data_IF_345330643572
#
_entry.id   IF_345330643572
#
_cell.length_a   1.000
_cell.length_b   1.000
_cell.length_c   1.000
_cell.angle_alpha   90.00
_cell.angle_beta   90.00
_cell.angle_gamma   90.00
#
_symmetry.space_group_name_H-M   'P 1'
#
loop_
_entity.id
_entity.type
_entity.pdbx_description
1 polymer ?
#
# COMPACT_ATOMS: atom_id res chain seq x y z
N UNK A 1 12.53 15.89 30.61
CA UNK A 1 11.94 14.48 30.21
C UNK A 1 10.47 13.82 30.11
N UNK A 2 10.22 13.91 28.63
CA UNK A 2 9.76 13.48 27.91
C UNK A 2 9.21 12.26 28.50
N UNK A 3 8.06 11.82 29.18
CA UNK A 3 7.34 10.20 29.27
C UNK A 3 7.31 9.59 28.01
N UNK A 4 7.97 8.72 27.56
CA UNK A 4 7.73 7.56 26.54
C UNK A 4 6.36 6.93 26.46
N UNK A 5 5.62 7.51 26.16
CA UNK A 5 4.10 6.28 25.98
C UNK A 5 4.44 5.04 25.82
N UNK A 6 5.33 4.54 27.23
CA UNK A 6 5.21 2.86 26.56
C UNK A 6 3.73 2.22 25.69
N UNK A 7 3.81 2.07 24.52
CA UNK A 7 2.50 1.19 23.87
C UNK A 7 2.64 0.46 24.58
N UNK A 8 1.44 0.38 25.55
CA UNK A 8 0.56 -1.07 25.90
C UNK A 8 0.05 -1.69 24.86
N UNK A 9 1.06 -2.99 25.23
CA UNK A 9 1.15 -4.16 24.27
C UNK A 9 -0.48 -4.69 24.77
N UNK A 10 -1.24 -4.96 23.54
CA UNK A 10 -2.30 -5.59 24.05
C UNK A 10 -2.10 -6.96 24.41
N UNK A 11 -2.37 -7.33 25.53
CA UNK A 11 -2.08 -8.69 25.96
C UNK A 11 -3.19 -9.77 26.15
N UNK A 12 -3.41 -10.98 25.94
CA UNK A 12 -4.74 -11.59 26.20
C UNK A 12 -3.86 -13.53 27.03
N UNK A 13 -4.74 -13.04 27.92
CA UNK A 13 -4.10 -14.39 28.79
C UNK A 13 -4.20 -16.07 28.22
N UNK A 14 -4.90 -16.20 26.82
CA UNK A 14 -5.30 -17.39 25.95
C UNK A 14 -5.89 -17.11 24.56
N UNK A 15 -5.49 -18.38 23.84
CA UNK A 15 -5.76 -18.09 22.46
C UNK A 15 -7.14 -17.99 22.59
N UNK A 16 -8.03 -18.33 23.07
CA UNK A 16 -9.40 -18.08 23.41
C UNK A 16 -10.04 -17.04 23.47
N UNK A 17 -9.53 -16.25 24.28
CA UNK A 17 -9.49 -15.01 24.82
C UNK A 17 -9.39 -14.19 23.40
N UNK A 18 -8.55 -14.03 22.33
CA UNK A 18 -8.21 -13.78 21.28
C UNK A 18 -8.91 -14.05 20.29
N UNK A 19 -9.46 -15.21 19.82
CA UNK A 19 -10.31 -15.24 19.49
C UNK A 19 -11.57 -15.07 19.45
N UNK A 20 -12.22 -15.18 21.02
CA UNK A 20 -13.47 -14.45 21.04
C UNK A 20 -13.55 -12.89 21.27
N UNK A 21 -12.46 -12.54 21.17
CA UNK A 21 -12.27 -10.89 21.04
C UNK A 21 -12.05 -10.65 19.24
N UNK A 22 -11.61 -11.13 18.33
CA UNK A 22 -11.53 -11.18 16.81
C UNK A 22 -13.11 -11.48 16.37
N UNK A 23 -13.81 -12.44 17.27
CA UNK A 23 -15.08 -12.37 16.58
C UNK A 23 -15.67 -11.45 16.47
N UNK A 24 -15.45 -10.00 17.32
CA UNK A 24 -16.39 -9.23 17.31
C UNK A 24 -15.55 -7.78 16.80
N UNK A 25 -14.85 -8.50 15.68
CA UNK A 25 -14.41 -7.18 14.77
C UNK A 25 -14.44 -7.51 13.36
N UNK A 26 -14.54 -7.00 12.60
CA UNK A 26 -15.09 -7.19 10.83
C UNK A 26 -13.23 -7.44 10.21
N UNK A 27 -13.66 -8.91 9.44
CA UNK A 27 -12.06 -9.26 8.50
C UNK A 27 -12.72 -8.63 7.72
N UNK A 28 -10.96 -7.43 7.03
CA UNK A 28 -10.94 -6.75 6.07
C UNK A 28 -10.25 -7.20 5.38
N UNK A 29 -9.07 -8.46 5.30
CA UNK A 29 -8.29 -8.97 4.26
C UNK A 29 -7.71 -10.35 5.01
N UNK A 30 -6.69 -10.72 4.09
CA UNK A 30 -5.74 -12.22 4.63
C UNK A 30 -5.01 -12.25 3.46
N UNK A 31 -4.07 -12.19 3.98
CA UNK A 31 -2.78 -12.41 2.99
C UNK A 31 -1.89 -13.85 4.19
N UNK A 32 -0.33 -13.69 3.00
CA UNK A 32 0.33 -14.86 2.89
C UNK A 32 1.24 -14.37 4.43
N UNK A 33 0.86 -13.22 5.15
CA UNK A 33 1.95 -13.43 6.60
C UNK A 33 0.95 -13.62 7.83
N UNK A 34 -0.96 -13.24 7.33
CA UNK A 34 -1.85 -12.92 8.18
C UNK A 34 -3.27 -12.52 7.92
N UNK A 35 -4.44 -12.59 8.88
CA UNK A 35 -5.33 -11.66 8.75
C UNK A 35 -5.76 -10.60 9.71
N UNK A 36 -5.98 -9.87 8.74
CA UNK A 36 -6.70 -8.52 9.27
C UNK A 36 -8.08 -7.99 9.66
N UNK A 37 -8.41 -7.97 10.55
CA UNK A 37 -9.67 -7.09 11.40
C UNK A 37 -9.34 -5.83 11.90
N UNK A 38 -10.32 -5.28 11.36
CA UNK A 38 -10.58 -3.90 11.38
C UNK A 38 -11.87 -3.94 12.91
N UNK A 39 -11.65 -3.11 13.93
CA UNK A 39 -12.05 -2.77 15.29
C UNK A 39 -12.72 -1.04 15.10
N UNK A 40 -13.97 -1.23 14.75
CA UNK A 40 -14.76 -0.12 13.83
C UNK A 40 -14.84 0.98 15.08
N UNK A 41 -15.21 0.49 16.25
CA UNK A 41 -15.23 1.61 17.43
C UNK A 41 -13.56 2.78 17.99
N UNK A 42 -12.31 2.24 17.68
CA UNK A 42 -11.11 2.17 17.87
C UNK A 42 -10.37 2.90 16.48
N UNK A 43 -11.54 2.87 15.48
CA UNK A 43 -10.66 2.46 13.81
C UNK A 43 -8.83 2.07 14.03
N UNK A 44 -9.14 1.29 14.27
CA UNK A 44 -7.30 0.31 14.34
C UNK A 44 -7.99 -0.90 13.39
N UNK A 45 -6.59 -1.59 12.78
CA UNK A 45 -6.45 -2.82 12.28
C UNK A 45 -5.84 -3.20 12.88
N UNK A 46 -5.94 -4.53 13.17
CA UNK A 46 -5.19 -5.93 13.66
C UNK A 46 -5.05 -6.86 13.11
N UNK A 47 -3.80 -6.85 12.98
CA UNK A 47 -2.77 -7.73 12.04
C UNK A 47 -2.72 -9.07 13.09
N UNK A 48 -2.84 -10.56 12.44
CA UNK A 48 -2.48 -11.65 13.18
C UNK A 48 -2.30 -12.08 12.75
N UNK A 49 -0.93 -12.94 12.94
CA UNK A 49 -0.06 -13.89 12.12
C UNK A 49 -0.65 -15.25 11.14
N UNK A 50 -0.50 -15.78 10.45
CA UNK A 50 -0.84 -17.38 10.37
C UNK A 50 -0.73 -18.03 11.44
N UNK A 51 0.48 -18.43 12.02
CA UNK A 51 0.57 -19.02 12.99
C UNK A 51 -0.06 -19.21 13.99
N UNK A 52 -0.76 -18.00 14.56
CA UNK A 52 -1.90 -18.08 15.59
C UNK A 52 -3.32 -19.04 15.06
N UNK A 53 -3.25 -18.92 13.95
CA UNK A 53 -4.69 -19.58 13.20
C UNK A 53 -4.24 -21.22 13.44
N UNK A 54 -2.67 -21.41 12.71
CA UNK A 54 -2.75 -22.89 12.69
C UNK A 54 -2.50 -23.76 13.76
N UNK A 55 -1.93 -23.24 14.92
CA UNK A 55 -2.43 -23.59 16.32
C UNK A 55 -3.44 -23.56 16.50
N UNK A 56 -4.69 -23.29 16.69
CA UNK A 56 -6.09 -23.40 16.59
C UNK A 56 -6.60 -24.17 16.22
N UNK A 57 -6.39 -24.88 14.65
CA UNK A 57 -6.65 -25.84 13.91
C UNK A 57 -6.01 -27.25 14.38
N UNK A 58 -5.30 -27.31 15.29
CA UNK A 58 -4.63 -28.28 15.76
C UNK A 58 -3.27 -29.01 14.96
N UNK A 59 -3.00 -28.09 14.11
CA UNK A 59 -1.32 -28.52 12.98
C UNK A 59 -0.18 -28.55 14.16
N UNK A 60 0.50 -30.00 14.63
CA UNK A 60 1.06 -29.85 15.20
C UNK A 60 2.36 -29.01 14.70
N UNK A 61 3.02 -27.76 14.99
CA UNK A 61 4.29 -27.53 14.63
C UNK A 61 5.70 -28.37 14.79
N UNK A 62 6.38 -28.87 13.69
CA UNK A 62 7.55 -29.28 13.91
C UNK A 62 8.35 -28.29 14.33
N UNK A 63 8.56 -27.14 13.50
CA UNK A 63 9.50 -26.44 14.33
C UNK A 63 8.71 -25.37 15.23
N UNK A 64 10.05 -24.78 15.84
CA UNK A 64 10.50 -23.93 17.09
C UNK A 64 9.49 -22.37 16.42
N UNK A 65 8.46 -22.07 17.15
CA UNK A 65 7.91 -20.68 17.26
C UNK A 65 8.47 -20.14 16.50
N UNK A 66 8.39 -18.98 15.72
CA UNK A 66 9.02 -17.37 15.01
C UNK A 66 9.00 -16.80 16.14
N UNK A 67 9.93 -16.72 16.61
CA UNK A 67 9.76 -15.46 18.11
C UNK A 67 10.19 -13.94 17.67
N UNK A 68 8.67 -13.41 17.42
CA UNK A 68 8.83 -12.02 16.85
C UNK A 68 9.32 -11.56 17.36
N UNK A 69 10.22 -10.44 17.66
CA UNK A 69 10.99 -9.52 18.37
C UNK A 69 10.11 -7.98 18.69
N UNK A 70 9.38 -7.78 19.60
CA UNK A 70 8.67 -6.05 19.75
C UNK A 70 9.31 -5.17 18.90
N UNK A 71 10.60 -4.68 18.87
CA UNK A 71 11.65 -3.92 18.32
C UNK A 71 11.09 -3.70 16.95
N UNK A 72 11.56 -5.18 16.15
CA UNK A 72 11.58 -5.24 15.07
C UNK A 72 10.21 -5.17 14.57
N UNK A 73 9.11 -5.26 15.14
CA UNK A 73 7.68 -5.05 14.36
C UNK A 73 7.42 -3.52 14.57
N UNK A 74 8.02 -2.76 15.95
CA UNK A 74 7.81 -1.50 15.94
C UNK A 74 8.56 -0.52 15.67
N UNK A 75 9.65 -0.93 14.82
CA UNK A 75 11.02 -0.35 14.62
C UNK A 75 10.95 1.04 13.52
N UNK A 76 9.82 1.04 12.98
CA UNK A 76 9.03 1.73 12.35
C UNK A 76 7.47 3.09 13.10
N UNK A 77 7.22 2.67 14.17
CA UNK A 77 6.63 3.37 14.85
C UNK A 77 6.63 4.84 15.16
N UNK A 78 8.26 5.22 15.35
CA UNK A 78 8.21 6.50 15.49
C UNK A 78 8.41 7.09 14.00
N UNK A 79 8.60 6.97 13.44
CA UNK A 79 8.68 7.33 11.03
C UNK A 79 6.98 8.33 11.20
N UNK A 80 7.17 9.55 10.83
CA UNK A 80 6.26 9.96 10.41
C UNK A 80 5.95 10.20 9.37
N UNK A 81 5.48 9.53 8.42
CA UNK A 81 5.53 9.68 7.09
C UNK A 81 3.69 9.48 6.35
N UNK A 82 3.48 10.72 6.11
CA UNK A 82 1.87 10.75 6.42
C UNK A 82 1.21 9.64 5.04
N UNK A 83 1.69 9.02 4.57
CA UNK A 83 1.31 7.90 3.52
C UNK A 83 1.68 6.61 3.66
N UNK A 84 2.24 6.76 5.11
CA UNK A 84 3.19 5.25 5.28
C UNK A 84 1.29 4.83 6.82
N UNK A 85 1.55 3.46 7.11
CA UNK A 85 0.58 3.40 7.78
C UNK A 85 1.47 1.70 8.55
N UNK A 86 2.26 2.05 9.56
CA UNK A 86 3.42 1.26 10.74
C UNK A 86 2.15 0.62 11.92
N UNK A 87 3.02 -0.30 12.15
CA UNK A 87 2.82 -1.36 13.42
C UNK A 87 2.83 -0.06 14.31
N UNK A 88 1.64 0.14 15.27
CA UNK A 88 2.02 1.27 16.29
C UNK A 88 1.66 0.23 17.64
N UNK A 89 1.26 -0.85 17.80
CA UNK A 89 1.69 -1.73 19.16
C UNK A 89 1.30 -2.93 18.71
N UNK A 90 1.52 -3.87 20.15
CA UNK A 90 1.66 -5.46 19.59
C UNK A 90 0.39 -5.68 19.95
N UNK A 91 0.37 -7.21 19.56
CA UNK A 91 -0.75 -8.01 20.47
C UNK A 91 -0.08 -9.66 20.97
N UNK A 92 -0.28 -9.27 22.12
CA UNK A 92 0.49 -11.05 22.58
C UNK A 92 -0.57 -11.52 23.00
N UNK A 93 -0.38 -13.38 23.49
CA UNK A 93 -0.89 -14.00 23.93
C UNK A 93 -0.16 -15.07 24.78
N UNK A 94 -0.29 -15.00 25.86
CA UNK A 94 0.75 -15.71 27.09
C UNK A 94 1.76 -15.23 27.21
N UNK A 95 2.31 -13.93 26.40
CA UNK A 95 3.72 -13.07 26.53
C UNK A 95 3.93 -13.61 24.97
N UNK A 96 3.93 -14.48 24.22
CA UNK A 96 4.02 -14.46 23.13
C UNK A 96 3.39 -13.79 21.84
N UNK A 97 4.34 -12.79 20.88
CA UNK A 97 3.73 -11.93 19.93
C UNK A 97 2.94 -12.78 18.81
N UNK A 98 1.73 -12.59 18.90
CA UNK A 98 0.86 -12.73 17.43
C UNK A 98 0.64 -12.08 16.67
N UNK A 99 0.67 -10.76 16.91
CA UNK A 99 0.32 -9.78 15.63
C UNK A 99 0.49 -8.68 15.89
N UNK A 100 0.32 -7.63 15.37
CA UNK A 100 0.35 -6.22 16.07
C UNK A 100 -1.15 -5.49 15.55
N UNK A 101 -1.04 -4.04 15.85
CA UNK A 101 -1.70 -2.93 15.59
C UNK A 101 -1.42 -2.08 14.79
N UNK A 102 -2.28 -1.50 13.95
CA UNK A 102 -2.31 -0.22 12.93
C UNK A 102 -3.24 0.53 13.08
N UNK A 103 -3.11 1.92 12.45
CA UNK A 103 -3.89 2.52 11.87
C UNK A 103 -4.93 2.13 11.13
N UNK A 104 -6.46 2.16 10.87
CA UNK A 104 -7.25 1.63 10.26
C UNK A 104 -7.00 2.97 8.52
N UNK A 105 -6.96 2.40 7.45
CA UNK A 105 -7.26 3.73 6.32
C UNK A 105 -8.56 3.46 5.28
N UNK A 106 -9.56 4.04 5.58
CA UNK A 106 -10.98 4.01 4.62
C UNK A 106 -10.53 4.12 3.36
N UNK A 107 -9.92 3.03 2.90
CA UNK A 107 -9.15 3.15 1.56
C UNK A 107 -9.26 1.77 0.77
N UNK A 108 -9.35 1.62 -1.04
CA UNK A 108 -9.53 0.86 -1.36
C UNK A 108 -8.28 0.41 -2.06
N UNK A 109 -7.80 -0.91 -2.40
CA UNK A 109 -6.61 -1.27 -3.33
C UNK A 109 -6.75 -0.68 -4.01
N UNK A 110 -5.52 -0.38 -5.02
CA UNK A 110 -5.37 -0.13 -6.46
C UNK A 110 -6.12 -0.78 -7.67
N UNK A 111 -6.30 -1.85 -7.39
CA UNK A 111 -7.07 -2.92 -8.49
C UNK A 111 -8.57 -2.82 -7.65
N UNK A 112 -8.77 -2.31 -6.99
CA UNK A 112 -10.12 -2.56 -6.43
C UNK A 112 -10.99 -0.80 -7.13
N UNK A 113 -10.15 0.23 -7.31
CA UNK A 113 -10.97 1.27 -7.77
C UNK A 113 -10.90 1.08 -9.06
N UNK A 114 -11.70 2.18 -9.84
CA UNK A 114 -12.15 2.75 -11.49
C UNK A 114 -10.98 4.03 -11.39
N UNK A 115 -9.89 3.72 -12.03
CA UNK A 115 -9.19 4.80 -12.43
C UNK A 115 -10.17 5.85 -13.55
N UNK A 116 -10.59 5.53 -14.79
CA UNK A 116 -11.31 6.33 -15.41
C UNK A 116 -11.89 7.54 -14.86
N UNK A 117 -12.25 7.71 -13.60
CA UNK A 117 -13.54 8.38 -12.98
C UNK A 117 -12.68 9.27 -11.76
N UNK A 118 -11.12 8.68 -11.89
CA UNK A 118 -10.25 9.72 -10.85
C UNK A 118 -10.27 11.22 -11.29
N UNK A 119 -9.94 12.40 -10.93
CA UNK A 119 -9.48 13.18 -11.18
C UNK A 119 -7.94 13.56 -11.27
N UNK A 120 -7.58 13.71 -12.17
CA UNK A 120 -6.06 13.86 -12.59
C UNK A 120 -5.04 14.87 -11.73
N UNK A 121 -6.41 15.89 -11.27
CA UNK A 121 -5.57 16.88 -10.14
C UNK A 121 -5.12 15.99 -8.92
N UNK A 122 -6.42 15.14 -8.36
CA UNK A 122 -6.38 14.84 -7.17
C UNK A 122 -5.37 13.66 -7.02
N UNK A 123 -5.09 13.14 -8.06
CA UNK A 123 -4.23 11.56 -8.17
C UNK A 123 -2.49 12.68 -8.53
N UNK A 124 -2.60 13.54 -8.80
CA UNK A 124 -1.06 13.96 -9.08
C UNK A 124 -0.86 14.52 -7.52
N UNK A 125 -1.72 15.46 -7.19
CA UNK A 125 -1.59 15.80 -5.18
C UNK A 125 -1.03 14.84 -4.56
N UNK A 126 -2.16 13.39 -4.75
CA UNK A 126 -2.05 12.54 -4.20
C UNK A 126 -0.63 11.66 -4.11
N UNK A 127 0.01 11.47 -5.33
CA UNK A 127 1.20 11.46 -6.25
C UNK A 127 2.10 12.41 -5.07
N UNK A 128 2.29 13.54 -5.19
CA UNK A 128 3.19 14.66 -4.56
C UNK A 128 3.36 14.32 -3.02
N UNK A 129 2.20 13.55 -2.26
CA UNK A 129 1.99 13.49 -1.02
C UNK A 129 2.83 12.26 -0.94
N UNK A 130 3.11 11.07 -1.85
CA UNK A 130 3.52 9.84 -1.28
C UNK A 130 5.01 10.50 -1.15
N UNK A 131 5.50 11.55 -2.70
CA UNK A 131 6.67 11.74 -2.31
C UNK A 131 7.46 12.03 -1.38
N UNK A 132 6.54 13.01 -0.99
CA UNK A 132 7.70 13.36 0.54
C UNK A 132 7.86 12.59 1.53
N UNK A 133 6.16 11.77 1.77
CA UNK A 133 6.57 10.23 2.66
C UNK A 133 7.80 9.51 2.34
N UNK A 134 8.25 8.84 0.83
CA UNK A 134 9.08 8.21 0.59
C UNK A 134 10.17 9.04 0.81
N UNK A 135 10.64 10.78 0.67
CA UNK A 135 11.73 11.33 1.22
C UNK A 135 11.85 11.00 2.91
N UNK A 136 11.22 11.38 3.61
CA UNK A 136 11.05 10.63 4.95
C UNK A 136 11.68 9.57 5.20
N UNK A 137 10.87 8.81 4.41
CA UNK A 137 10.95 6.83 4.96
C UNK A 137 12.91 6.81 4.35
N UNK A 138 13.38 7.72 3.29
CA UNK A 138 14.31 7.05 2.96
C UNK A 138 15.80 7.96 3.24
N UNK A 139 14.95 8.83 4.32
CA UNK A 139 16.32 9.89 4.91
C UNK A 139 16.46 9.04 6.31
N UNK A 140 15.50 7.96 6.50
CA UNK A 140 15.27 7.23 7.50
C UNK A 140 16.10 6.06 7.22
N UNK A 141 16.76 5.48 5.88
CA UNK A 141 17.59 4.63 5.79
C UNK A 141 16.64 3.34 5.42
N UNK A 142 15.54 3.68 5.03
CA UNK A 142 14.46 2.82 5.06
C UNK A 142 14.09 2.58 3.63
N UNK A 143 14.30 1.24 3.15
CA UNK A 143 14.07 0.43 1.76
C UNK A 143 12.62 0.33 2.22
N UNK A 144 11.60 -0.08 0.84
CA UNK A 144 10.33 -0.25 0.50
C UNK A 144 10.67 -1.65 -0.20
N UNK A 145 9.87 -2.66 0.29
CA UNK A 145 9.68 -3.93 -0.74
C UNK A 145 7.96 -3.93 -0.86
N UNK A 146 7.47 -5.20 -1.88
CA UNK A 146 6.65 -5.35 -1.88
C UNK A 146 5.33 -4.62 -1.45
N UNK A 147 5.43 -3.72 -2.71
CA UNK A 147 4.42 -2.25 -2.72
C UNK A 147 3.12 -2.94 -3.68
N UNK A 148 2.99 -4.07 -4.07
CA UNK A 148 2.01 -4.87 -4.95
C UNK A 148 1.14 -4.88 -3.83
N UNK A 149 0.11 -4.87 -4.47
CA UNK A 149 -0.96 -4.53 -3.47
C UNK A 149 -1.56 -4.40 -2.00
N UNK A 150 -0.33 -3.52 -1.69
CA UNK A 150 -0.30 -3.39 -0.63
C UNK A 150 -0.28 -1.28 -0.59
N UNK A 151 -0.70 -0.80 -1.24
CA UNK A 151 -1.09 0.31 -1.93
C UNK A 151 -2.48 0.62 -1.96
N UNK A 152 -3.49 1.85 -1.05
CA UNK A 152 -4.52 1.56 -0.43
C UNK A 152 -4.98 3.30 -1.22
N UNK A 153 -6.17 3.43 -1.77
CA UNK A 153 -6.19 4.85 -2.63
C UNK A 153 -8.00 5.33 -2.07
N UNK A 154 -8.12 6.50 -1.41
CA UNK A 154 -9.10 7.11 -1.21
C UNK A 154 -8.98 8.67 -0.97
N UNK A 155 -8.78 9.43 -2.33
CA UNK A 155 -8.30 10.91 -2.84
C UNK A 155 -6.57 11.05 -1.93
N UNK A 156 -6.49 10.31 -1.35
CA UNK A 156 -5.10 9.98 -1.18
C UNK A 156 -4.45 8.35 -1.20
N UNK A 157 -2.81 8.61 -1.45
CA UNK A 157 -2.69 7.05 -0.80
C UNK A 157 -2.21 6.60 0.64
N UNK A 158 -2.34 5.33 0.76
CA UNK A 158 -1.65 5.18 1.87
C UNK A 158 -0.88 3.59 1.87
N UNK A 159 -0.04 3.33 1.93
CA UNK A 159 0.93 2.12 1.80
C UNK A 159 0.95 1.54 3.41
N UNK A 160 0.63 0.20 3.10
CA UNK A 160 -0.04 -0.28 4.23
C UNK A 160 1.44 -1.56 4.22
N UNK A 161 1.52 -3.02 4.99
CA UNK A 161 2.35 -3.93 5.26
C UNK A 161 3.77 -3.41 5.19
N UNK A 162 4.43 -3.41 6.54
CA UNK A 162 5.60 -3.31 6.26
C UNK A 162 6.51 -4.30 6.64
N UNK A 163 6.23 -5.55 6.62
CA UNK A 163 6.85 -7.10 6.97
C UNK A 163 7.93 -6.94 6.17
N UNK A 164 7.92 -6.77 5.33
CA UNK A 164 9.39 -6.93 3.84
C UNK A 164 9.94 -5.73 4.15
N UNK A 165 9.96 -4.46 4.83
CA UNK A 165 10.98 -3.40 4.66
C UNK A 165 12.06 -3.38 5.50
N UNK A 166 13.35 -3.10 5.44
CA UNK A 166 14.39 -2.95 5.94
C UNK A 166 15.29 -1.61 6.03
N UNK A 167 15.65 -1.40 7.10
CA UNK A 167 17.50 -0.26 6.84
C UNK A 167 18.04 -0.86 6.15
N UNK A 168 18.86 0.35 5.04
CA UNK A 168 19.88 0.23 4.74
C UNK A 168 20.83 1.20 3.88
N UNK A 169 22.15 0.57 3.90
CA UNK A 169 22.93 2.02 3.97
C UNK A 169 23.83 2.45 2.47
N UNK A 170 22.55 2.48 1.96
CA UNK A 170 22.13 3.07 0.33
C UNK A 170 22.43 4.61 0.67
N UNK A 171 23.21 5.34 -0.42
CA UNK A 171 22.77 6.57 -0.17
C UNK A 171 21.28 7.27 -0.22
N UNK A 172 20.77 8.22 0.01
CA UNK A 172 19.76 9.02 0.71
C UNK A 172 18.92 9.15 -0.56
N UNK A 173 19.78 9.68 -1.44
CA UNK A 173 19.18 9.71 -3.14
C UNK A 173 18.73 8.92 -3.64
N UNK A 174 19.76 7.54 -3.67
CA UNK A 174 19.45 6.33 -4.62
C UNK A 174 18.48 5.63 -3.66
N UNK A 175 17.95 5.58 -2.42
CA UNK A 175 17.15 4.88 -1.82
C UNK A 175 15.75 5.04 -2.08
N UNK A 176 15.94 6.77 -2.17
CA UNK A 176 14.45 7.66 -2.70
C UNK A 176 14.25 7.04 -4.18
N UNK A 177 14.93 6.83 -4.88
CA UNK A 177 14.95 6.75 -6.11
C UNK A 177 14.61 5.50 -6.36
N UNK A 178 15.27 4.66 -5.51
CA UNK A 178 14.77 3.57 -5.24
C UNK A 178 13.37 2.62 -5.17
N UNK A 179 13.01 3.63 -4.19
CA UNK A 179 11.67 3.46 -3.52
C UNK A 179 10.34 4.32 -4.40
N UNK A 180 10.70 5.72 -4.75
CA UNK A 180 10.12 6.07 -5.72
C UNK A 180 9.60 4.99 -6.99
N UNK A 181 10.82 4.46 -7.51
CA UNK A 181 10.35 3.25 -9.04
C UNK A 181 9.58 2.38 -8.44
N UNK A 182 9.07 1.83 -7.30
CA UNK A 182 8.90 0.80 -7.08
C UNK A 182 6.78 1.57 -6.74
N UNK A 183 7.10 2.92 -6.23
CA UNK A 183 5.64 2.73 -5.67
C UNK A 183 5.02 3.53 -7.03
N UNK A 184 5.81 4.24 -8.54
CA UNK A 184 5.39 4.53 -9.52
C UNK A 184 5.31 3.63 -10.31
N UNK A 185 5.79 2.16 -10.37
CA UNK A 185 5.85 1.16 -11.33
C UNK A 185 4.61 0.75 -11.01
N UNK A 186 3.45 0.33 -9.39
CA UNK A 186 2.67 0.58 -9.31
C UNK A 186 1.10 1.31 -10.03
N UNK A 187 1.47 2.35 -10.00
CA UNK A 187 0.60 3.84 -10.51
C UNK A 187 0.61 3.27 -11.76
N UNK A 188 2.01 3.38 -12.49
CA UNK A 188 1.64 2.45 -13.68
C UNK A 188 1.32 1.63 -14.45
N UNK A 189 0.66 0.62 -13.46
CA UNK A 189 0.29 -1.22 -13.49
C UNK A 189 -1.18 -0.49 -13.33
N UNK A 190 -1.66 -0.12 -12.32
CA UNK A 190 -2.82 -0.59 -12.34
C UNK A 190 -3.71 0.95 -12.60
N UNK A 191 -3.40 1.91 -12.70
CA UNK A 191 -4.14 3.27 -12.89
C UNK A 191 -3.89 3.43 -14.53
N UNK A 192 -2.94 3.21 -15.61
CA UNK A 192 -2.20 3.93 -17.02
C UNK A 192 -2.10 2.88 -17.82
N UNK A 193 -1.49 2.07 -17.75
CA UNK A 193 -1.07 1.09 -18.46
C UNK A 193 -2.52 0.43 -19.24
N UNK A 194 -2.78 -0.55 -18.39
CA UNK A 194 -4.30 -0.79 -18.35
C UNK A 194 -5.27 -0.08 -19.39
N UNK A 195 -5.08 0.74 -19.39
CA UNK A 195 -6.28 1.58 -19.99
C UNK A 195 -6.19 2.43 -21.44
N UNK A 196 -4.67 2.53 -21.28
CA UNK A 196 -3.48 4.04 -22.16
C UNK A 196 -2.06 3.55 -23.29
N UNK A 197 -1.79 1.86 -23.02
CA UNK A 197 -1.15 0.89 -23.35
C UNK A 197 -1.08 1.37 -25.23
N UNK A 198 -2.40 1.38 -25.84
CA UNK A 198 -2.26 1.78 -27.20
C UNK A 198 -2.22 3.33 -27.60
N UNK A 199 -2.57 4.15 -26.98
CA UNK A 199 -2.30 5.32 -27.07
C UNK A 199 -1.09 5.75 -26.89
N UNK A 200 -0.64 5.60 -25.30
CA UNK A 200 1.05 5.82 -24.88
C UNK A 200 1.52 5.21 -26.53
N UNK A 201 1.42 3.72 -26.91
CA UNK A 201 2.60 3.41 -27.94
C UNK A 201 2.35 4.32 -29.16
N UNK A 202 1.73 4.96 -29.66
CA UNK A 202 1.42 5.81 -30.43
C UNK A 202 1.77 7.14 -30.57
N UNK A 203 2.76 7.59 -29.64
CA UNK A 203 2.92 9.16 -29.40
C UNK A 203 4.58 8.44 -28.86
N UNK A 204 5.52 9.43 -29.44
CA UNK A 204 6.81 8.83 -29.01
C UNK A 204 7.60 9.45 -27.88
N UNK A 205 6.88 10.47 -27.26
CA UNK A 205 7.34 10.95 -26.09
C UNK A 205 6.63 10.22 -25.69
N UNK A 206 5.37 9.74 -25.16
CA UNK A 206 4.76 9.07 -24.41
C UNK A 206 5.63 7.59 -24.25
N UNK A 207 5.91 7.13 -24.83
CA UNK A 207 6.63 5.76 -25.45
C UNK A 207 7.88 6.05 -24.38
N UNK A 208 8.64 7.25 -24.68
CA UNK A 208 10.21 7.20 -24.07
C UNK A 208 10.06 7.49 -22.88
N UNK A 209 9.27 8.05 -22.30
CA UNK A 209 9.02 8.84 -21.12
C UNK A 209 8.39 7.30 -20.16
N UNK A 210 7.78 6.70 -20.64
CA UNK A 210 7.13 5.23 -20.54
C UNK A 210 7.87 4.35 -20.25
N UNK A 211 9.13 4.28 -21.15
CA UNK A 211 10.17 3.48 -21.12
C UNK A 211 11.33 3.79 -19.67
N UNK A 212 11.51 5.30 -19.58
CA UNK A 212 12.25 5.63 -19.00
C UNK A 212 11.83 5.75 -17.27
N UNK A 213 12.84 5.10 -16.34
CA UNK A 213 12.17 4.67 -14.94
C UNK A 213 12.69 6.03 -14.29
N UNK A 214 13.65 6.89 -15.14
CA UNK A 214 14.38 8.05 -13.99
C UNK A 214 13.00 9.06 -14.29
N UNK A 215 12.20 8.96 -15.36
CA UNK A 215 10.98 10.00 -15.77
C UNK A 215 10.04 9.33 -14.33
N UNK A 216 10.25 10.36 -13.24
CA UNK A 216 8.47 9.84 -12.32
C UNK A 216 7.32 10.13 -12.73
N UNK A 217 6.12 9.48 -12.22
CA UNK A 217 5.06 8.98 -13.03
C UNK A 217 4.34 10.45 -12.69
N UNK A 218 4.35 11.14 -11.96
CA UNK A 218 3.82 12.68 -11.48
C UNK A 218 3.97 13.57 -13.15
N UNK A 219 5.17 13.53 -13.24
CA UNK A 219 5.93 13.75 -14.85
C UNK A 219 5.14 13.46 -15.49
N UNK A 220 4.96 12.01 -15.92
CA UNK A 220 4.56 11.29 -17.14
C UNK A 220 3.13 11.42 -16.73
N UNK A 221 2.15 11.55 -15.88
CA UNK A 221 0.61 11.82 -15.89
C UNK A 221 0.47 13.45 -16.60
N UNK A 222 1.14 14.52 -15.87
CA UNK A 222 0.88 15.83 -16.59
C UNK A 222 1.66 15.76 -18.22
N UNK A 223 2.12 14.93 -19.02
CA UNK A 223 2.66 14.88 -20.26
C UNK A 223 1.67 14.10 -20.61
N UNK A 224 0.77 13.06 -20.04
CA UNK A 224 -0.14 12.50 -20.47
C UNK A 224 -2.00 13.09 -20.88
N UNK A 225 -1.89 13.92 -19.50
CA UNK A 225 -2.77 14.65 -19.56
C UNK A 225 -3.13 16.12 -20.60
N UNK A 226 -1.40 16.32 -20.70
CA UNK A 226 -1.33 17.17 -22.21
C UNK A 226 -1.65 16.34 -23.32
N UNK A 227 -1.42 15.63 -23.54
CA UNK A 227 -1.65 14.60 -24.91
C UNK A 227 -2.67 14.40 -25.24
N UNK A 228 -3.76 14.05 -23.96
CA UNK A 228 -4.97 13.48 -24.29
C UNK A 228 -5.66 14.79 -24.21
N UNK A 229 -5.49 15.69 -24.29
CA UNK A 229 -6.11 17.17 -24.21
C UNK A 229 -6.05 17.58 -25.79
N UNK A 230 -5.03 17.70 -25.91
CA UNK A 230 -4.79 17.82 -27.37
C UNK A 230 -5.24 16.96 -28.34
N UNK A 231 -5.29 15.52 -28.20
CA UNK A 231 -6.42 14.49 -29.15
C UNK A 231 -7.49 14.99 -28.98
N UNK A 232 -8.49 14.96 -27.78
CA UNK A 232 -9.65 15.52 -27.95
C UNK A 232 -10.30 16.52 -27.95
N UNK A 233 -8.90 17.93 -28.37
CA UNK A 233 -9.59 18.70 -28.54
C UNK A 233 -9.67 19.85 -27.23
N UNK A 234 -10.14 19.16 -26.09
CA UNK A 234 -10.49 19.94 -25.10
C UNK A 234 -9.76 19.28 -23.61
N UNK A 235 -9.58 20.44 -22.67
CA UNK A 235 -9.41 19.98 -20.94
C UNK A 235 -9.85 18.82 -20.50
N UNK A 236 -8.76 17.59 -20.65
CA UNK A 236 -9.28 16.10 -19.74
C UNK A 236 -8.65 16.65 -18.55
N UNK A 237 -10.12 16.20 -17.56
CA UNK A 237 -9.68 16.39 -16.08
C UNK A 237 -9.88 14.97 -15.39
N UNK A 238 -10.36 13.74 -16.02
CA UNK A 238 -10.12 12.24 -15.52
C UNK A 238 -10.12 11.72 -16.91
N UNK A 239 -9.97 10.33 -16.84
CA UNK A 239 -9.28 9.63 -18.49
C UNK A 239 -10.68 9.67 -19.32
N UNK A 240 -11.98 8.80 -18.20
CA UNK A 240 -13.29 9.04 -18.58
C UNK A 240 -13.36 10.27 -19.74
N UNK A 241 -12.76 11.37 -19.89
CA UNK A 241 -13.28 12.44 -20.69
C UNK A 241 -12.77 12.38 -22.00
N UNK A 242 -11.60 11.32 -22.26
CA UNK A 242 -11.03 10.83 -23.34
C UNK A 242 -11.60 9.36 -24.00
N UNK A 243 -12.35 9.02 -23.55
CA UNK A 243 -13.09 7.69 -23.87
C UNK A 243 -12.68 6.86 -25.10
N UNK A 244 -12.89 7.76 -26.09
CA UNK A 244 -12.56 7.21 -27.41
C UNK A 244 -11.24 7.35 -28.10
N UNK A 245 -10.00 7.12 -27.21
CA UNK A 245 -8.79 7.39 -26.86
C UNK A 245 -8.20 6.42 -26.09
N UNK A 246 -8.95 5.48 -25.21
CA UNK A 246 -8.83 4.67 -24.22
C UNK A 246 -8.61 3.50 -25.10
N UNK A 247 -8.49 2.02 -25.19
CA UNK A 247 -8.03 0.59 -24.94
C UNK A 247 -9.38 -0.02 -24.58
N UNK A 248 -10.13 -0.17 -26.11
CA UNK A 248 -11.21 -0.66 -26.51
C UNK A 248 -11.80 -1.64 -25.68
N UNK A 249 -11.01 -3.03 -25.48
CA UNK A 249 -11.28 -3.90 -24.59
C UNK A 249 -11.11 -4.01 -23.72
N UNK A 250 -10.52 -3.02 -22.59
CA UNK A 250 -10.42 -2.77 -21.17
C UNK A 250 -11.53 -1.95 -20.28
N UNK A 251 -12.09 -1.13 -21.23
CA UNK A 251 -12.88 -0.46 -21.19
C UNK A 251 -14.18 -1.23 -20.91
N UNK A 252 -14.23 -2.40 -21.15
CA UNK A 252 -15.65 -3.15 -20.68
C UNK A 252 -15.46 -4.19 -19.72
N UNK A 253 -14.21 -4.68 -19.36
CA UNK A 253 -13.83 -5.25 -17.74
C UNK A 253 -13.23 -4.70 -16.85
N UNK A 254 -13.64 -3.93 -15.97
CA UNK A 254 -12.48 -3.57 -14.98
C UNK A 254 -11.64 -4.99 -14.64
N UNK A 255 -10.36 -4.67 -14.71
CA UNK A 255 -9.75 -5.58 -14.13
C UNK A 255 -9.72 -6.60 -12.87
N UNK A 256 -10.68 -7.06 -12.23
CA UNK A 256 -10.78 -7.73 -11.14
C UNK A 256 -10.13 -9.00 -11.06
N UNK A 257 -8.74 -8.72 -10.18
CA UNK A 257 -7.72 -10.07 -9.68
C UNK A 257 -8.18 -11.48 -9.58
N UNK A 258 -9.57 -11.32 -9.90
CA UNK A 258 -10.52 -12.84 -9.32
C UNK A 258 -10.47 -13.81 -10.32
N UNK A 259 -9.96 -13.16 -11.33
CA UNK A 259 -8.75 -14.34 -12.67
C UNK A 259 -7.81 -14.77 -12.39
N UNK A 260 -7.27 -14.57 -11.68
CA UNK A 260 -5.72 -14.84 -11.55
C UNK A 260 -5.99 -16.40 -10.23
N UNK A 261 -6.83 -16.08 -9.72
CA UNK A 261 -7.06 -17.48 -8.46
C UNK A 261 -8.11 -18.17 -8.51
#
# INVERSE_FOLDING_TARGET
MRRKKEGLAMNFESNKLLSLYLKKLIPIGMGSCGECFLNPKTNQVFKIFNQFFEEEEGFPYEDEYAEYDEKEILRFANIKAPSFIFANNIITVNGHIVGYISKYANAKRLNQINPLIISLEKLKRAILEVYNSLQIVSNEGIKTYDMMYNILYHNKFYIIDQDEYSYNDMDNKKLYNYNRANFDQEIYYFLIEAYLDEFISQDARLKEMFGNREVDVLTFISELQSKLSERVQKPVSKLSDAKHVLNKQKVKKPFYVRDLF
#
